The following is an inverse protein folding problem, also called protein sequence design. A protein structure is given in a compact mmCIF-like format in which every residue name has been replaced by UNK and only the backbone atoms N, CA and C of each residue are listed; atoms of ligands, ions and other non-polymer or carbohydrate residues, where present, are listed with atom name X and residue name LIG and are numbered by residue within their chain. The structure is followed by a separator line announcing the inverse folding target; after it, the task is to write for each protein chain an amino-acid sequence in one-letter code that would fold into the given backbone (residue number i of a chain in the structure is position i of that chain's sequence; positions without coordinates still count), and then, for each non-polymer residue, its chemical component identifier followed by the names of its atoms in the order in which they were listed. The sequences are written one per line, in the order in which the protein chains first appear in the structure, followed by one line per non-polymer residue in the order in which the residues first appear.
data_IF_467805661677
#
_entry.id   IF_467805661677
#
_cell.length_a   1.000
_cell.length_b   1.000
_cell.length_c   1.000
_cell.angle_alpha   90.00
_cell.angle_beta   90.00
_cell.angle_gamma   90.00
#
_symmetry.space_group_name_H-M   'P 1'
#
loop_
_entity.id
_entity.type
_entity.pdbx_description
1 polymer ?
#
# COMPACT_ATOMS: atom_id res chain seq x y z
N UNK A 1 10.57 3.15 -25.24
CA UNK A 1 10.27 3.32 -23.75
C UNK A 1 8.59 3.55 -23.66
N UNK A 2 7.70 3.76 -24.48
CA UNK A 2 6.43 3.23 -24.46
C UNK A 2 5.57 2.88 -23.95
N UNK A 3 6.70 1.35 -24.24
CA UNK A 3 5.98 -0.13 -23.82
C UNK A 3 5.63 0.01 -21.99
N UNK A 4 6.49 0.14 -21.27
CA UNK A 4 6.66 0.42 -20.25
C UNK A 4 5.81 1.23 -19.62
N UNK A 5 5.20 2.22 -20.36
CA UNK A 5 3.89 2.75 -20.11
C UNK A 5 2.82 2.69 -19.98
N UNK A 6 2.72 1.81 -20.88
CA UNK A 6 1.61 0.80 -20.78
C UNK A 6 1.12 -0.03 -19.42
N UNK A 7 1.72 -0.30 -18.40
CA UNK A 7 1.48 -1.17 -17.73
C UNK A 7 2.16 -0.49 -15.86
N UNK A 8 1.09 -0.37 -15.37
CA UNK A 8 1.41 0.32 -14.16
C UNK A 8 1.60 -0.59 -13.29
N UNK A 9 2.83 -0.42 -12.30
CA UNK A 9 2.65 -0.68 -11.01
C UNK A 9 1.96 -0.89 -10.06
N UNK A 10 1.62 -1.92 -9.43
CA UNK A 10 1.06 -1.37 -8.20
C UNK A 10 1.39 -1.68 -7.20
N UNK A 11 1.57 -0.28 -6.36
CA UNK A 11 1.99 -0.55 -5.04
C UNK A 11 1.02 -0.47 -3.98
N UNK A 12 1.35 -1.77 -3.20
CA UNK A 12 0.23 -1.28 -1.98
C UNK A 12 1.39 -0.81 -0.49
N UNK A 13 0.53 0.37 0.45
CA UNK A 13 1.36 0.40 1.37
C UNK A 13 0.75 -0.23 2.55
N UNK A 14 1.58 -1.08 3.34
CA UNK A 14 1.47 -1.49 4.82
C UNK A 14 1.85 -0.68 5.68
N UNK A 15 1.26 0.10 6.64
CA UNK A 15 1.64 1.12 8.13
C UNK A 15 0.22 0.78 9.02
N UNK A 16 0.85 1.51 10.21
CA UNK A 16 0.13 1.47 11.62
C UNK A 16 -0.72 3.08 11.21
N UNK A 17 -1.67 3.04 11.34
CA UNK A 17 -2.86 4.46 10.99
C UNK A 17 -1.81 5.62 11.89
N UNK A 18 -0.66 5.16 13.09
CA UNK A 18 -0.43 6.10 13.64
C UNK A 18 0.83 6.47 12.63
N UNK A 19 1.34 6.10 12.02
CA UNK A 19 2.35 6.26 10.63
C UNK A 19 1.36 6.78 9.54
N UNK A 20 0.49 7.23 9.95
CA UNK A 20 -0.12 7.89 8.02
C UNK A 20 0.11 9.22 8.03
N UNK A 21 0.71 9.99 8.65
CA UNK A 21 1.97 11.26 8.20
C UNK A 21 2.97 10.85 7.44
N UNK A 22 3.94 10.18 8.08
CA UNK A 22 4.97 9.38 7.11
C UNK A 22 4.80 8.72 5.93
N UNK A 23 3.56 7.78 5.92
CA UNK A 23 3.31 7.38 5.01
C UNK A 23 2.66 8.68 3.57
N UNK A 24 2.10 9.21 4.13
CA UNK A 24 1.57 10.77 3.23
C UNK A 24 2.72 11.74 2.87
N UNK A 25 3.28 11.78 3.45
CA UNK A 25 5.24 11.97 2.74
C UNK A 25 5.78 11.22 1.95
N UNK A 26 5.91 9.87 2.48
CA UNK A 26 6.13 9.23 1.37
C UNK A 26 5.39 9.06 0.02
N UNK A 27 3.81 9.08 -0.25
CA UNK A 27 3.06 9.38 -1.13
C UNK A 27 3.92 10.43 -1.91
N UNK A 28 4.08 11.54 -1.63
CA UNK A 28 4.82 12.71 -2.15
C UNK A 28 5.43 12.39 -2.64
N UNK A 29 6.49 11.77 -2.28
CA UNK A 29 8.11 11.57 -2.81
C UNK A 29 7.55 11.32 -4.52
N UNK A 30 6.69 9.82 -4.09
CA UNK A 30 6.12 8.97 -4.91
C UNK A 30 5.43 10.02 -6.29
N UNK A 31 4.80 11.18 -6.27
CA UNK A 31 4.07 11.94 -6.47
C UNK A 31 4.71 11.75 -8.48
N UNK A 32 5.99 11.92 -8.58
CA UNK A 32 6.40 12.16 -10.52
C UNK A 32 5.93 10.77 -10.79
N UNK A 33 6.61 9.48 -9.78
CA UNK A 33 5.65 8.53 -10.88
C UNK A 33 4.53 7.85 -11.23
N UNK A 34 3.83 8.70 -10.09
CA UNK A 34 2.06 8.23 -9.94
C UNK A 34 1.51 8.90 -11.28
N UNK A 35 2.30 10.55 -11.57
CA UNK A 35 1.64 11.14 -12.57
C UNK A 35 2.24 10.98 -13.93
N UNK A 36 3.51 9.98 -14.07
CA UNK A 36 3.87 9.47 -15.51
C UNK A 36 2.93 7.98 -15.70
N UNK A 37 2.03 7.64 -14.25
CA UNK A 37 1.89 6.14 -14.74
C UNK A 37 2.53 5.36 -14.19
N UNK A 38 3.66 5.24 -13.74
CA UNK A 38 4.65 4.48 -13.77
C UNK A 38 3.91 3.35 -12.54
N UNK A 39 3.55 4.03 -11.29
CA UNK A 39 3.00 3.35 -10.24
C UNK A 39 1.58 3.32 -10.12
N UNK A 40 0.86 2.79 -9.56
CA UNK A 40 -0.25 3.29 -9.22
C UNK A 40 -0.23 3.32 -7.32
N UNK A 41 -0.96 3.50 -6.47
CA UNK A 41 -0.79 3.20 -5.14
C UNK A 41 -1.98 3.24 -4.66
N UNK A 42 -2.10 1.89 -3.36
CA UNK A 42 -3.46 1.45 -2.67
C UNK A 42 -3.29 1.70 -1.16
N UNK A 43 -3.64 1.75 -0.40
CA UNK A 43 -3.87 1.71 1.05
C UNK A 43 -5.35 1.74 1.71
N UNK A 44 -4.98 1.25 2.93
CA UNK A 44 -6.57 1.10 3.68
C UNK A 44 -7.72 2.01 3.28
N UNK A 45 -7.08 3.53 3.30
CA UNK A 45 -7.92 4.57 3.46
C UNK A 45 -8.86 4.70 2.24
N UNK A 46 -8.53 4.05 1.14
CA UNK A 46 -9.30 4.00 0.16
C UNK A 46 -10.72 2.85 0.00
N UNK A 47 -10.89 2.07 0.93
CA UNK A 47 -11.75 1.64 1.45
C UNK A 47 -13.00 2.24 1.39
N UNK A 48 -13.72 2.47 0.91
CA UNK A 48 -15.04 3.01 0.93
C UNK A 48 -16.03 2.66 2.24
N UNK A 49 -16.78 3.59 3.09
CA UNK A 49 -17.63 3.40 4.32
C UNK A 49 -18.51 2.10 3.73
N UNK A 50 -18.80 1.04 4.55
CA UNK A 50 -19.33 -0.20 4.70
C UNK A 50 -19.29 -1.05 4.00
N UNK A 51 -17.23 -0.79 3.27
CA UNK A 51 -17.28 -1.73 2.27
C UNK A 51 -16.36 -2.80 3.21
N UNK A 52 -16.05 -4.16 2.43
CA UNK A 52 -15.47 -5.37 3.46
C UNK A 52 -14.31 -5.22 2.82
N UNK A 53 -13.81 -4.66 4.83
CA UNK A 53 -12.77 -4.31 4.93
C UNK A 53 -11.58 -5.07 4.93
N UNK A 54 -11.53 -6.67 5.22
CA UNK A 54 -10.84 -7.51 5.11
C UNK A 54 -10.58 -7.53 3.53
N UNK A 55 -11.73 -7.78 3.18
CA UNK A 55 -11.32 -8.66 1.62
C UNK A 55 -11.16 -7.83 0.82
N UNK A 56 -11.30 -6.54 0.71
CA UNK A 56 -10.55 -5.57 -0.28
C UNK A 56 -8.84 -5.36 0.20
N UNK A 57 -8.60 -5.21 1.37
CA UNK A 57 -6.97 -5.57 1.92
C UNK A 57 -6.45 -6.50 1.05
N UNK A 58 -6.97 -8.22 1.48
CA UNK A 58 -6.58 -9.05 0.78
C UNK A 58 -6.37 -8.92 -0.46
N UNK A 59 -7.24 -8.46 -1.12
CA UNK A 59 -7.37 -8.44 -2.66
C UNK A 59 -6.40 -7.33 -3.16
N UNK A 60 -6.40 -6.39 -2.77
CA UNK A 60 -5.08 -5.49 -3.42
C UNK A 60 -3.79 -5.94 -2.85
N UNK A 61 -3.85 -6.64 -1.73
CA UNK A 61 -2.54 -7.01 -1.41
C UNK A 61 -2.35 -8.04 -2.20
N UNK A 62 -2.64 -9.26 -2.65
CA UNK A 62 -2.34 -9.82 -3.42
C UNK A 62 -2.09 -9.92 -5.08
N UNK A 63 -2.87 -8.49 -5.79
CA UNK A 63 -2.45 -8.11 -6.65
C UNK A 63 -1.45 -6.76 -6.56
N UNK A 64 -0.55 -6.99 -5.81
CA UNK A 64 0.40 -5.74 -5.91
C UNK A 64 1.70 -6.15 -6.38
N UNK A 65 2.10 -5.53 -7.18
CA UNK A 65 3.34 -6.18 -7.56
C UNK A 65 4.32 -5.77 -6.50
N UNK A 66 4.16 -4.80 -5.96
CA UNK A 66 5.17 -3.95 -5.00
C UNK A 66 4.65 -3.92 -3.31
N UNK A 67 5.52 -4.04 -2.22
CA UNK A 67 4.77 -4.05 -0.83
C UNK A 67 5.90 -3.25 -0.19
N UNK A 68 5.08 -1.81 0.73
CA UNK A 68 6.15 -0.82 0.90
C UNK A 68 5.76 -1.27 2.29
N UNK A 69 6.19 -1.59 3.07
CA UNK A 69 6.22 -2.19 4.75
C UNK A 69 7.17 -0.56 5.41
N UNK A 70 5.96 -0.30 6.08
CA UNK A 70 6.09 1.08 6.89
C UNK A 70 6.84 0.90 8.29
N UNK A 71 7.95 -0.15 9.06
CA UNK A 71 7.87 -0.68 9.97
C UNK A 71 8.46 0.21 10.73
N UNK A 72 7.67 0.29 12.01
CA UNK A 72 8.06 1.24 13.18
C UNK A 72 7.35 -0.05 14.53
N UNK A 73 7.74 0.82 15.62
CA UNK A 73 7.33 0.20 16.83
C UNK A 73 5.53 0.02 16.80
N UNK A 74 5.20 0.91 16.28
CA UNK A 74 3.69 0.93 16.18
C UNK A 74 3.10 -0.16 14.49
N UNK A 75 3.45 -0.48 13.80
CA UNK A 75 3.54 -1.39 13.20
C UNK A 75 3.84 -2.44 13.71
N UNK A 76 4.90 -2.45 14.52
CA UNK A 76 4.75 -4.17 15.12
C UNK A 76 3.92 -4.61 15.61
N UNK A 77 3.75 -3.37 16.69
CA UNK A 77 2.31 -3.75 17.87
C UNK A 77 1.32 -4.11 17.14
N UNK A 78 0.85 -3.64 15.80
CA UNK A 78 -0.35 -3.96 15.32
C UNK A 78 -0.62 -5.57 14.58
N UNK A 79 -0.79 -5.90 15.29
CA UNK A 79 -1.74 -7.58 14.94
C UNK A 79 -1.96 -8.16 13.89
N UNK A 80 -2.79 -6.94 13.23
CA UNK A 80 -3.24 -6.99 11.88
C UNK A 80 -2.38 -6.63 10.64
N UNK A 81 -1.25 -5.76 10.74
CA UNK A 81 -0.39 -5.43 10.31
C UNK A 81 1.02 -6.48 10.00
N UNK A 82 1.23 -6.79 11.56
CA UNK A 82 2.00 -8.65 11.09
C UNK A 82 1.99 -9.48 10.91
N UNK A 83 0.51 -9.64 11.41
CA UNK A 83 0.14 -11.30 10.95
C UNK A 83 -0.53 -11.63 9.87
N UNK A 84 -1.52 -10.09 9.51
CA UNK A 84 -1.96 -10.33 8.04
C UNK A 84 -1.15 -9.81 6.76
N UNK A 85 -0.67 -8.73 6.81
CA UNK A 85 0.05 -8.18 5.84
C UNK A 85 1.55 -8.71 5.62
N UNK A 86 2.06 -8.77 6.67
CA UNK A 86 3.31 -9.06 6.47
C UNK A 86 3.51 -10.64 5.83
N UNK A 87 2.60 -11.41 6.67
CA UNK A 87 2.81 -12.70 6.77
C UNK A 87 2.13 -13.02 5.19
N UNK A 88 1.41 -12.42 4.57
CA UNK A 88 1.29 -12.69 3.27
C UNK A 88 2.32 -12.01 2.11
N UNK A 89 3.05 -11.29 2.55
CA UNK A 89 3.81 -10.14 1.89
C UNK A 89 5.45 -11.48 1.16
N UNK A 90 5.23 -12.00 2.47
CA UNK A 90 6.67 -12.98 2.56
C UNK A 90 6.01 -14.30 1.81
#
# INVERSE_FOLDING_TARGET
MTEASLVSLKVFFSYSHADEPLKDELVKHLGILKRQGIISTWDDRQIPPGGEWNQLINENLNAADIILLLVSADFIHSEYCWDVEVSTAI
#
